data_IF_292070626761
#
_entry.id   IF_292070626761
#
_cell.length_a   1.000
_cell.length_b   1.000
_cell.length_c   1.000
_cell.angle_alpha   90.00
_cell.angle_beta   90.00
_cell.angle_gamma   90.00
#
_symmetry.space_group_name_H-M   'P 1'
#
loop_
_entity.id
_entity.type
_entity.pdbx_description
1 polymer ?
#
# COMPACT_ATOMS: atom_id res chain seq x y z
N UNK A 1 -6.32 26.99 -5.46
CA UNK A 1 -5.48 26.85 -5.24
C UNK A 1 -4.82 25.91 -4.05
N UNK A 2 -5.76 24.63 -4.22
CA UNK A 2 -5.63 23.52 -2.60
C UNK A 2 -5.03 22.25 -3.26
N UNK A 3 -5.07 22.02 -4.54
CA UNK A 3 -4.98 20.65 -4.90
C UNK A 3 -3.22 20.13 -5.06
N UNK A 4 -2.60 21.37 -5.32
CA UNK A 4 -1.02 20.61 -5.17
C UNK A 4 -0.57 20.63 -3.74
N UNK A 5 -1.51 21.37 -2.70
CA UNK A 5 -1.04 21.39 -1.14
C UNK A 5 -1.21 19.68 -0.59
N UNK A 6 -2.39 19.76 -1.24
CA UNK A 6 -3.36 17.84 -0.86
C UNK A 6 -2.43 16.63 -1.52
N UNK A 7 -2.35 17.02 -3.03
CA UNK A 7 -0.90 15.84 -3.77
C UNK A 7 -0.04 15.72 -2.36
N UNK A 8 0.80 16.38 -2.57
CA UNK A 8 2.14 16.60 -1.49
C UNK A 8 2.01 15.93 -0.27
N UNK A 9 1.11 16.12 0.70
CA UNK A 9 0.92 15.99 2.19
C UNK A 9 0.24 14.67 1.73
N UNK A 10 -0.15 13.99 0.80
CA UNK A 10 -0.22 12.82 0.64
C UNK A 10 0.93 11.86 0.40
N UNK A 11 1.83 12.19 -0.23
CA UNK A 11 2.90 12.10 -1.37
C UNK A 11 3.87 12.04 0.61
N UNK A 12 3.63 13.14 1.50
CA UNK A 12 4.45 13.13 2.68
C UNK A 12 4.06 11.85 3.63
N UNK A 13 2.57 11.69 3.97
CA UNK A 13 2.12 10.85 4.95
C UNK A 13 2.26 9.17 3.77
N UNK A 14 2.75 9.24 2.79
CA UNK A 14 2.90 7.66 2.19
C UNK A 14 4.25 7.29 2.40
N UNK A 15 5.17 8.51 2.39
CA UNK A 15 6.56 8.10 2.55
C UNK A 15 6.75 7.93 3.74
N UNK A 16 6.22 8.87 4.72
CA UNK A 16 5.97 8.36 6.08
C UNK A 16 5.56 6.92 6.55
N UNK A 17 4.88 6.88 6.33
CA UNK A 17 3.94 5.03 6.39
C UNK A 17 5.38 4.13 5.86
N UNK A 18 6.25 4.70 4.93
CA UNK A 18 6.89 3.31 4.28
C UNK A 18 8.23 3.52 5.70
N UNK A 19 8.43 4.70 5.68
CA UNK A 19 9.80 4.73 6.30
C UNK A 19 9.54 4.49 8.04
N UNK A 20 8.61 4.31 8.65
CA UNK A 20 8.08 3.98 9.74
C UNK A 20 8.32 2.29 9.55
N UNK A 21 7.60 1.64 8.32
CA UNK A 21 7.68 0.10 8.32
C UNK A 21 9.21 -0.43 8.53
N UNK A 22 9.83 0.33 7.42
CA UNK A 22 11.72 0.12 7.69
C UNK A 22 12.01 0.31 8.41
N UNK A 23 11.85 1.77 9.56
CA UNK A 23 12.01 1.68 10.56
C UNK A 23 11.97 0.75 11.84
N UNK A 24 10.98 0.19 11.82
CA UNK A 24 10.65 -0.84 12.39
C UNK A 24 11.22 -2.17 11.59
N UNK A 25 11.27 -2.36 10.57
CA UNK A 25 12.40 -3.51 10.01
C UNK A 25 13.76 -3.78 10.35
N UNK A 26 14.42 -2.53 10.02
CA UNK A 26 15.78 -2.77 10.19
C UNK A 26 16.29 -2.34 11.53
N UNK A 27 15.09 -2.05 12.96
CA UNK A 27 15.61 -2.14 14.17
C UNK A 27 16.90 -0.47 14.26
N UNK A 28 15.81 0.20 15.13
CA UNK A 28 16.13 1.67 15.55
C UNK A 28 17.16 1.94 14.66
N UNK A 29 16.82 2.75 13.75
CA UNK A 29 18.05 3.21 12.42
C UNK A 29 18.03 4.65 13.21
N UNK A 30 19.28 5.26 12.81
CA UNK A 30 19.47 6.50 13.14
C UNK A 30 18.76 7.47 12.82
N UNK A 31 18.14 8.59 13.27
CA UNK A 31 17.26 9.17 12.94
C UNK A 31 17.20 9.83 11.88
N UNK A 32 18.45 10.46 11.97
CA UNK A 32 19.41 10.93 10.28
C UNK A 32 18.88 10.55 9.15
N UNK A 33 18.94 9.10 9.40
CA UNK A 33 18.94 8.01 7.96
C UNK A 33 17.81 7.72 8.21
N UNK A 34 17.02 8.08 8.86
CA UNK A 34 15.49 7.29 8.57
C UNK A 34 14.66 8.61 7.45
N UNK A 35 15.12 10.27 8.58
CA UNK A 35 15.01 11.15 8.04
C UNK A 35 15.04 11.41 6.42
N UNK A 36 16.28 10.93 5.91
CA UNK A 36 17.01 11.31 4.60
C UNK A 36 15.88 9.85 3.64
N UNK A 37 15.72 8.45 4.20
CA UNK A 37 15.10 8.01 3.60
C UNK A 37 13.64 8.39 3.05
N UNK A 38 13.13 8.82 4.05
CA UNK A 38 11.68 9.33 4.15
C UNK A 38 11.21 10.81 3.02
N UNK A 39 12.36 11.46 3.24
CA UNK A 39 12.39 12.41 1.85
C UNK A 39 12.92 11.94 0.89
N UNK A 40 13.73 11.03 0.41
CA UNK A 40 14.07 10.18 -0.92
C UNK A 40 13.24 9.36 -1.08
N UNK A 41 12.07 8.93 -0.42
CA UNK A 41 10.72 8.04 -0.75
C UNK A 41 10.10 9.25 -1.11
N UNK A 42 9.93 10.12 -0.57
CA UNK A 42 8.58 11.32 -0.50
C UNK A 42 9.21 12.18 -2.02
N UNK A 43 10.27 12.30 -2.39
CA UNK A 43 10.52 13.05 -3.41
C UNK A 43 10.54 12.26 -4.56
N UNK A 44 10.71 11.02 -4.34
CA UNK A 44 10.78 9.68 -5.59
C UNK A 44 8.89 9.29 -5.86
N UNK A 45 8.28 9.40 -4.74
CA UNK A 45 7.14 9.52 -5.01
C UNK A 45 5.87 10.39 -5.47
N UNK A 46 6.29 11.46 -5.08
CA UNK A 46 6.15 12.67 -5.60
C UNK A 46 5.93 13.07 -7.44
N UNK A 47 7.64 12.68 -7.74
CA UNK A 47 8.36 12.81 -8.60
C UNK A 47 7.54 11.33 -10.06
N UNK A 48 7.26 10.41 -9.40
CA UNK A 48 6.57 9.41 -10.11
C UNK A 48 5.45 9.49 -9.79
N UNK A 49 4.62 9.51 -8.82
CA UNK A 49 3.13 9.28 -9.10
C UNK A 49 2.24 10.11 -9.61
N UNK A 50 1.28 10.66 -10.53
CA UNK A 50 0.74 11.27 -11.21
C UNK A 50 -0.38 12.17 -10.31
N UNK A 51 -0.97 10.77 -9.53
CA UNK A 51 -2.22 10.60 -8.43
C UNK A 51 -2.24 10.41 -7.61
N UNK A 52 -3.02 10.57 -6.61
CA UNK A 52 -3.06 10.10 -5.19
C UNK A 52 -3.11 8.93 -4.98
N UNK A 53 -3.68 8.13 -5.87
CA UNK A 53 -3.86 6.81 -5.65
C UNK A 53 -2.91 5.60 -6.17
N UNK A 54 -1.82 6.44 -6.75
CA UNK A 54 -0.40 5.76 -7.07
C UNK A 54 0.32 5.65 -6.46
N UNK A 55 0.04 6.71 -5.20
CA UNK A 55 0.77 7.26 -4.12
C UNK A 55 0.63 6.64 -3.10
N UNK A 56 -0.26 5.80 -2.64
CA UNK A 56 -0.86 5.16 -2.01
C UNK A 56 -0.77 3.28 -2.77
N UNK A 57 -1.54 3.72 -3.72
CA UNK A 57 -0.61 1.70 -4.43
C UNK A 57 0.74 1.76 -4.07
N UNK A 58 1.42 2.75 -4.61
CA UNK A 58 2.84 2.41 -4.13
C UNK A 58 3.31 2.29 -2.60
N UNK A 59 2.90 3.01 -2.00
CA UNK A 59 3.06 3.24 -0.49
C UNK A 59 3.00 1.45 -0.12
N UNK A 60 1.71 1.59 0.15
CA UNK A 60 1.21 0.04 0.63
C UNK A 60 1.43 -0.90 0.01
N UNK A 61 2.23 -1.04 -1.21
CA UNK A 61 3.26 -2.11 -1.48
C UNK A 61 4.04 -2.35 -0.97
N UNK A 62 4.81 -1.11 -0.73
CA UNK A 62 6.33 -1.23 -0.32
C UNK A 62 6.13 -1.60 1.24
N UNK A 63 4.69 -1.29 2.27
CA UNK A 63 4.72 -1.99 3.27
C UNK A 63 4.19 -3.25 3.32
N UNK A 64 3.23 -3.64 2.38
CA UNK A 64 3.33 -5.28 1.89
C UNK A 64 4.86 -5.50 1.78
N UNK A 65 5.67 -5.68 1.53
CA UNK A 65 6.95 -6.11 1.00
C UNK A 65 7.83 -6.12 2.11
N UNK A 66 7.70 -4.96 3.07
CA UNK A 66 8.30 -5.02 4.23
C UNK A 66 7.84 -5.76 5.11
N UNK A 67 6.24 -5.66 5.23
CA UNK A 67 5.84 -6.75 5.83
C UNK A 67 6.45 -8.58 5.76
N UNK A 68 6.56 -8.26 4.60
CA UNK A 68 7.22 -9.83 4.03
C UNK A 68 8.57 -10.09 4.42
N UNK A 69 9.50 -9.06 4.96
CA UNK A 69 11.07 -8.83 5.19
C UNK A 69 10.97 -9.45 6.36
N UNK A 70 10.25 -8.91 7.57
CA UNK A 70 10.23 -9.37 8.66
C UNK A 70 10.58 -10.88 9.03
N UNK A 71 9.45 -11.77 8.72
CA UNK A 71 9.43 -13.26 8.40
C UNK A 71 11.06 -13.74 7.89
N UNK A 72 11.30 -13.12 6.78
CA UNK A 72 13.01 -13.41 6.12
C UNK A 72 13.32 -13.33 6.97
N UNK A 73 13.60 -12.54 7.53
CA UNK A 73 15.00 -11.90 8.52
C UNK A 73 15.40 -12.79 9.51
N UNK A 74 13.88 -12.94 10.36
CA UNK A 74 14.05 -13.94 11.56
C UNK A 74 14.69 -15.28 10.96
N UNK A 75 13.74 -15.68 9.88
CA UNK A 75 14.20 -17.22 9.07
C UNK A 75 15.59 -17.40 9.26
N UNK A 76 16.42 -15.84 8.57
CA UNK A 76 17.97 -15.98 8.55
C UNK A 76 18.71 -16.14 9.85
N UNK A 77 17.94 -15.38 10.80
CA UNK A 77 18.66 -15.25 12.38
C UNK A 77 18.28 -16.47 12.92
N UNK A 78 17.75 -17.51 12.52
CA UNK A 78 17.49 -18.97 13.08
C UNK A 78 18.44 -19.81 12.53
N UNK A 79 18.89 -19.63 10.93
CA UNK A 79 20.16 -20.22 10.54
C UNK A 79 21.83 -19.91 11.39
N UNK A 80 21.36 -19.26 12.39
CA UNK A 80 22.19 -18.59 12.70
C UNK A 80 22.88 -18.87 14.67
N UNK A 81 21.13 -19.40 14.96
CA UNK A 81 21.04 -19.70 16.53
C UNK A 81 21.71 -21.34 16.89
N UNK A 82 22.13 -22.53 15.56
CA UNK A 82 22.15 -23.83 15.77
C UNK A 82 21.18 -24.63 15.99
N UNK A 83 21.26 -25.96 16.67
CA UNK A 83 20.62 -26.65 15.96
C UNK A 83 19.55 -27.21 17.23
N UNK A 84 19.08 -26.56 18.00
CA UNK A 84 18.02 -25.99 19.21
C UNK A 84 18.03 -24.76 19.48
N UNK A 85 17.01 -23.97 18.93
CA UNK A 85 16.59 -22.27 19.08
C UNK A 85 15.39 -22.91 20.68
N UNK A 86 16.03 -21.93 21.52
CA UNK A 86 14.88 -21.85 22.42
C UNK A 86 13.49 -21.45 22.43
N UNK A 87 12.90 -22.15 23.00
CA UNK A 87 11.25 -21.85 22.51
C UNK A 87 10.94 -20.39 22.85
N UNK A 88 11.30 -19.57 23.61
CA UNK A 88 11.57 -17.73 23.39
C UNK A 88 11.49 -17.76 22.31
N UNK A 89 12.24 -17.84 21.63
CA UNK A 89 12.66 -17.23 20.00
C UNK A 89 11.83 -18.16 19.14
N UNK A 90 11.72 -19.33 19.31
CA UNK A 90 10.88 -19.73 18.40
C UNK A 90 9.21 -19.26 18.45
N UNK A 91 8.86 -19.23 19.46
CA UNK A 91 7.79 -18.04 19.98
C UNK A 91 7.42 -16.78 18.81
N UNK A 92 8.92 -15.78 19.09
CA UNK A 92 8.78 -14.82 18.86
C UNK A 92 9.02 -14.51 17.31
N UNK A 93 9.68 -15.77 16.82
CA UNK A 93 9.71 -15.90 14.83
C UNK A 93 8.61 -16.26 14.86
N UNK A 94 7.78 -17.24 15.00
CA UNK A 94 6.30 -17.66 14.68
C UNK A 94 5.09 -16.33 14.58
N UNK A 95 5.55 -15.78 15.94
CA UNK A 95 4.41 -14.32 16.07
C UNK A 95 4.83 -13.46 15.14
N UNK A 96 5.93 -13.27 14.86
CA UNK A 96 7.26 -12.64 13.55
C UNK A 96 6.45 -12.78 12.62
N UNK A 97 6.15 -14.33 12.15
CA UNK A 97 6.23 -14.79 10.54
C UNK A 97 4.41 -14.66 10.52
N UNK A 98 3.18 -14.90 11.40
CA UNK A 98 2.30 -14.53 11.37
C UNK A 98 1.57 -12.99 11.00
N UNK A 99 2.52 -12.16 11.86
CA UNK A 99 2.37 -10.68 11.53
C UNK A 99 2.75 -10.34 10.37
N UNK A 100 4.10 -10.87 10.13
CA UNK A 100 4.63 -10.14 8.52
C UNK A 100 3.78 -11.04 7.40
N UNK A 101 2.97 -11.74 7.50
CA UNK A 101 2.47 -12.69 6.06
C UNK A 101 1.45 -12.19 6.14
N UNK A 102 0.72 -11.90 7.58
CA UNK A 102 -0.94 -11.39 7.27
C UNK A 102 -1.26 -9.93 7.33
N UNK A 103 -0.43 -9.17 7.70
CA UNK A 103 0.11 -8.15 7.32
C UNK A 103 0.65 -7.64 6.04
N UNK A 104 1.51 -8.31 4.96
CA UNK A 104 2.35 -8.27 3.75
C UNK A 104 1.24 -9.09 2.89
N UNK A 105 0.25 -9.71 3.28
CA UNK A 105 -0.41 -10.50 2.16
C UNK A 105 -1.75 -9.12 2.33
N UNK A 106 -2.28 -8.70 3.07
CA UNK A 106 -3.03 -7.47 3.93
C UNK A 106 -3.12 -6.64 2.56
N UNK A 107 -1.62 -5.47 2.97
CA UNK A 107 -1.23 -4.16 2.22
C UNK A 107 -0.90 -4.87 0.74
N UNK A 108 -0.39 -5.54 0.20
CA UNK A 108 -0.40 -6.39 -1.35
C UNK A 108 -1.52 -6.30 -1.43
N UNK A 109 -2.32 -6.62 -1.14
CA UNK A 109 -4.25 -7.06 -1.77
C UNK A 109 -4.93 -5.72 -1.61
N UNK A 110 -4.80 -4.83 -1.00
CA UNK A 110 -5.36 -3.45 -0.84
C UNK A 110 -4.23 -2.57 -1.53
N UNK A 111 -2.96 -2.52 -1.83
CA UNK A 111 -2.55 -1.71 -3.02
C UNK A 111 -2.75 -2.32 -4.20
N UNK A 112 -3.06 -3.43 -4.94
CA UNK A 112 -3.50 -3.93 -6.14
C UNK A 112 -5.01 -3.25 -6.00
N UNK A 113 -5.95 -3.21 -5.23
CA UNK A 113 -7.24 -2.60 -5.26
C UNK A 113 -7.53 -1.03 -5.36
N UNK A 114 -6.39 -0.70 -5.25
CA UNK A 114 -5.84 0.76 -5.23
C UNK A 114 -5.91 1.18 -6.64
N UNK A 115 -4.55 0.68 -6.89
CA UNK A 115 -3.96 0.31 -8.01
C UNK A 115 -5.00 0.20 -9.36
N UNK A 116 -5.42 -0.94 -8.95
CA UNK A 116 -6.73 -1.33 -10.11
C UNK A 116 -7.76 -0.05 -10.46
N UNK A 117 -8.29 0.60 -9.41
CA UNK A 117 -9.14 1.59 -9.26
C UNK A 117 -8.81 3.12 -9.99
N UNK A 118 -7.41 3.40 -9.31
CA UNK A 118 -6.85 4.59 -9.99
C UNK A 118 -6.52 3.71 -11.40
N UNK A 119 -6.13 2.86 -12.24
CA UNK A 119 -5.95 2.64 -13.68
C UNK A 119 -7.76 2.71 -14.28
N UNK A 120 -8.78 2.09 -13.80
CA UNK A 120 -9.92 1.81 -14.73
C UNK A 120 -10.36 3.91 -14.78
N UNK A 121 -10.13 4.58 -13.57
CA UNK A 121 -10.21 5.96 -14.22
C UNK A 121 -9.50 6.73 -14.76
N UNK A 122 -8.14 6.31 -15.54
CA UNK A 122 -7.45 6.63 -16.11
C UNK A 122 -7.35 6.19 -17.99
N UNK A 123 -8.06 5.39 -17.77
CA UNK A 123 -8.93 4.73 -19.14
C UNK A 123 -9.62 5.60 -20.05
N UNK A 124 -9.20 6.59 -20.96
CA UNK A 124 -10.13 7.02 -21.35
C UNK A 124 -10.98 6.37 -21.78
N UNK A 125 -13.04 6.50 -21.36
CA UNK A 125 -13.83 5.65 -21.95
C UNK A 125 -14.13 5.96 -23.75
N UNK A 126 -13.29 4.66 -24.51
CA UNK A 126 -13.81 5.13 -26.23
C UNK A 126 -15.06 4.70 -25.93
N UNK A 127 -15.93 5.22 -26.80
CA UNK A 127 -17.40 5.53 -26.38
C UNK A 127 -18.10 4.16 -26.92
N UNK A 128 -18.02 3.21 -26.51
CA UNK A 128 -18.73 2.38 -26.71
C UNK A 128 -20.28 1.89 -26.00
N UNK A 129 -21.02 2.62 -26.72
CA UNK A 129 -22.28 2.38 -26.64
C UNK A 129 -23.39 1.60 -25.19
N UNK A 130 -24.38 1.87 -25.18
CA UNK A 130 -25.18 1.79 -24.04
C UNK A 130 -25.15 1.23 -22.95
N UNK A 131 -25.57 2.87 -22.20
CA UNK A 131 -25.51 2.48 -20.64
C UNK A 131 -26.61 1.11 -19.99
N UNK A 132 -26.70 0.26 -19.00
CA UNK A 132 -28.05 -0.50 -18.77
C UNK A 132 -28.54 0.54 -18.00
N UNK A 133 -29.73 1.11 -18.81
CA UNK A 133 -30.73 2.06 -17.87
C UNK A 133 -31.42 1.10 -16.77
N UNK A 134 -30.96 1.82 -15.39
CA UNK A 134 -31.86 1.31 -14.03
C UNK A 134 -33.53 1.06 -14.35
N UNK A 135 -34.08 0.07 -14.08
CA UNK A 135 -35.21 -0.02 -13.72
C UNK A 135 -36.46 0.73 -13.79
N UNK A 136 -35.91 1.72 -12.67
CA UNK A 136 -36.82 2.90 -12.79
C UNK A 136 -37.19 4.05 -14.26
N UNK A 137 -36.33 3.99 -14.64
CA UNK A 137 -36.51 5.33 -15.95
C UNK A 137 -37.50 4.55 -16.92
N UNK A 138 -37.75 2.58 -17.39
CA UNK A 138 -39.12 2.66 -18.28
C UNK A 138 -40.20 3.06 -17.80
N UNK A 139 -40.53 2.71 -16.00
CA UNK A 139 -42.15 3.18 -15.86
C UNK A 139 -42.10 4.47 -16.12
N UNK A 140 -41.38 5.61 -16.03
CA UNK A 140 -41.49 6.97 -16.00
C UNK A 140 -41.85 7.60 -17.25
N UNK A 141 -41.50 6.80 -18.67
CA UNK A 141 -41.53 7.06 -19.92
C UNK A 141 -43.10 6.50 -20.55
N UNK A 142 -43.51 5.39 -19.65
CA UNK A 142 -44.74 4.84 -20.17
C UNK A 142 -45.81 5.47 -19.52
N UNK A 143 -46.03 6.25 -18.87
CA UNK A 143 -46.47 7.27 -17.95
C UNK A 143 -47.14 8.79 -18.27
N UNK A 144 -46.17 8.91 -19.10
CA UNK A 144 -45.64 10.48 -20.50
C UNK A 144 -46.78 10.41 -21.58
N UNK A 145 -47.26 9.03 -21.96
CA UNK A 145 -47.62 9.05 -23.50
C UNK A 145 -49.18 8.00 -23.47
N UNK A 146 -50.06 8.44 -22.39
CA UNK A 146 -51.37 8.04 -22.38
C UNK A 146 -52.03 9.27 -21.72
#
# INVERSE_FOLDING_TARGET
>A
MNDYLWHQLNAVLGSLTVTVGLWLLVGALPVPMGMALALGLAILLAWKSPSIGSIWATSTFLLGVESFAWPIMQMADIQKLGPEPPLEELERIFTAVLFGLFSGVFWMTFAYGIFKRTREKSTPTSPSTTLPKTKNQKKQARRRSG
#
